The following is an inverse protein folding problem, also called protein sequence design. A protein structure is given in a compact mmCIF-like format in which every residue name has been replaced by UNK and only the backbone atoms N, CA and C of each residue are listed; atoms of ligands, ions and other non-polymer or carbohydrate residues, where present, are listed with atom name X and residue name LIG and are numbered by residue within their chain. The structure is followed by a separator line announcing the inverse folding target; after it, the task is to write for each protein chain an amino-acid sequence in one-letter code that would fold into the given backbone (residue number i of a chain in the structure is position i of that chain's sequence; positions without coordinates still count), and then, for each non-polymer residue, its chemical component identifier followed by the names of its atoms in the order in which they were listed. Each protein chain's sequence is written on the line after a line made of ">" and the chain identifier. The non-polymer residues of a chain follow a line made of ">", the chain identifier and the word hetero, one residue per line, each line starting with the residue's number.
data_IF_449165697314
#
_entry.id   IF_449165697314
#
_cell.length_a   1.000
_cell.length_b   1.000
_cell.length_c   1.000
_cell.angle_alpha   90.00
_cell.angle_beta   90.00
_cell.angle_gamma   90.00
#
_symmetry.space_group_name_H-M   'P 1'
#
loop_
_entity.id
_entity.type
_entity.pdbx_description
1 polymer ?
#
# COMPACT_ATOMS: atom_id res chain seq x y z
N UNK A 1 7.45 -5.42 -1.24
CA UNK A 1 6.37 -5.25 -1.18
C UNK A 1 5.64 -6.01 0.18
N UNK A 2 5.64 -7.52 -0.53
CA UNK A 2 4.99 -7.99 1.27
C UNK A 2 5.63 -7.99 2.71
N UNK A 3 7.27 -7.52 2.80
CA UNK A 3 7.49 -7.04 4.03
C UNK A 3 7.13 -5.86 4.43
N UNK A 4 7.36 -4.73 3.89
CA UNK A 4 6.41 -3.97 3.94
C UNK A 4 5.13 -3.92 4.13
N UNK A 5 4.06 -5.04 3.70
CA UNK A 5 3.08 -5.09 3.25
C UNK A 5 2.69 -5.51 5.14
N UNK A 6 3.47 -6.54 5.81
CA UNK A 6 3.60 -7.35 6.96
C UNK A 6 3.14 -6.10 8.11
N UNK A 7 5.14 -5.33 7.60
CA UNK A 7 5.38 -4.91 8.86
C UNK A 7 4.92 -2.93 9.07
N UNK A 8 4.04 -2.44 8.15
CA UNK A 8 3.45 -1.25 7.93
C UNK A 8 2.08 -1.47 7.76
N UNK A 9 1.52 -2.70 7.55
CA UNK A 9 -0.04 -2.44 7.48
C UNK A 9 -0.71 -3.94 8.40
N UNK A 10 0.01 -5.21 8.29
CA UNK A 10 -0.53 -6.13 9.05
C UNK A 10 -0.13 -6.27 10.14
N UNK A 11 0.67 -5.63 11.05
CA UNK A 11 1.28 -5.86 11.95
C UNK A 11 1.75 -4.47 12.57
N UNK A 12 1.23 -3.24 12.07
CA UNK A 12 1.32 -1.91 12.53
C UNK A 12 0.38 -1.27 14.02
N UNK A 13 -0.50 -2.14 14.01
CA UNK A 13 -1.28 -2.27 15.15
C UNK A 13 -2.05 -3.54 15.54
N UNK A 14 -2.60 -3.74 16.55
CA UNK A 14 -3.52 -4.74 16.57
C UNK A 14 -5.15 -4.20 15.83
N UNK A 15 -5.64 -4.57 15.36
CA UNK A 15 -7.33 -4.89 14.58
C UNK A 15 -8.14 -5.38 16.17
N UNK A 16 -8.86 -4.99 16.06
CA UNK A 16 -10.23 -5.54 16.62
C UNK A 16 -11.52 -6.04 16.02
N UNK A 17 -11.24 -6.29 14.58
CA UNK A 17 -12.00 -7.25 13.62
C UNK A 17 -11.64 -7.10 12.42
N UNK A 18 -11.71 -8.44 11.34
CA UNK A 18 -11.49 -8.25 10.31
C UNK A 18 -11.70 -7.10 9.21
N UNK A 19 -13.18 -6.61 9.69
CA UNK A 19 -13.78 -4.96 9.04
C UNK A 19 -12.80 -4.35 9.11
N UNK A 20 -12.35 -3.58 10.37
CA UNK A 20 -11.67 -2.06 10.85
C UNK A 20 -9.91 -2.84 9.87
N UNK A 21 -9.77 -4.37 10.09
CA UNK A 21 -8.28 -3.95 9.08
C UNK A 21 -8.69 -4.34 8.01
N UNK A 22 -9.60 -4.45 7.29
CA UNK A 22 -10.04 -3.77 5.63
C UNK A 22 -10.29 -2.58 5.48
N UNK A 23 -10.84 -2.35 5.99
CA UNK A 23 -10.91 -0.36 6.00
C UNK A 23 -9.43 0.08 5.99
N UNK A 24 -8.58 -0.19 6.66
CA UNK A 24 -7.32 0.16 6.89
C UNK A 24 -6.14 -0.23 5.98
N UNK A 25 -6.66 -1.87 5.30
CA UNK A 25 -6.24 -1.82 4.13
C UNK A 25 -5.99 -0.94 2.61
N UNK A 26 -7.43 -0.63 2.66
CA UNK A 26 -7.53 0.53 1.47
C UNK A 26 -7.07 1.68 1.76
N UNK A 27 -6.81 2.55 3.29
CA UNK A 27 -6.41 3.30 3.19
C UNK A 27 -5.25 3.59 3.03
N UNK A 28 -4.53 2.38 3.85
CA UNK A 28 -2.88 2.08 4.04
C UNK A 28 -2.41 2.05 2.42
N UNK A 29 -2.78 1.17 1.21
CA UNK A 29 -2.76 0.66 0.17
C UNK A 29 -2.93 2.14 -0.53
N UNK A 30 -3.80 2.93 -0.71
CA UNK A 30 -3.56 4.27 -1.39
C UNK A 30 -2.65 5.15 -0.48
N UNK A 31 -1.98 4.87 0.49
CA UNK A 31 -0.91 5.80 0.84
C UNK A 31 0.68 4.99 0.80
N UNK A 32 0.51 3.98 0.44
CA UNK A 32 1.80 3.27 -0.10
C UNK A 32 1.68 3.40 -1.34
N UNK A 33 0.67 3.48 -2.31
CA UNK A 33 0.63 3.67 -3.60
C UNK A 33 1.36 5.06 -4.20
N UNK A 34 0.38 6.32 -3.15
CA UNK A 34 0.41 7.44 -4.03
C UNK A 34 1.48 8.60 -2.86
N UNK A 35 1.59 8.30 -1.92
CA UNK A 35 2.22 8.84 -1.28
C UNK A 35 3.33 8.48 -0.19
N UNK A 36 3.69 6.83 -0.10
CA UNK A 36 4.75 7.06 0.32
C UNK A 36 6.23 7.32 0.30
N UNK A 37 7.09 7.97 0.73
CA UNK A 37 8.51 7.70 -0.29
C UNK A 37 9.13 6.74 -0.33
N UNK A 38 9.86 6.05 -1.24
CA UNK A 38 11.11 5.14 -1.73
C UNK A 38 11.22 5.14 -1.67
N UNK A 39 12.64 5.64 -1.00
CA UNK A 39 14.40 5.85 -1.04
C UNK A 39 15.28 4.84 -2.31
N UNK A 40 14.51 3.37 -2.21
CA UNK A 40 15.40 2.45 -3.28
C UNK A 40 14.49 3.05 -4.56
N UNK A 41 13.96 3.96 -4.99
CA UNK A 41 13.19 4.65 -6.39
C UNK A 41 13.44 5.73 -6.46
N UNK A 42 14.47 6.60 -6.07
CA UNK A 42 14.74 8.04 -5.77
C UNK A 42 13.46 8.86 -5.06
N UNK A 43 12.90 8.79 -4.14
CA UNK A 43 11.92 9.24 -3.46
C UNK A 43 10.57 9.13 -4.10
N UNK A 44 10.39 8.48 -5.09
CA UNK A 44 9.21 8.27 -6.05
C UNK A 44 8.39 7.35 -5.67
N UNK A 45 6.99 7.25 -6.16
CA UNK A 45 6.13 6.35 -5.41
C UNK A 45 5.79 5.42 -5.74
N UNK A 46 5.31 4.15 -5.90
CA UNK A 46 5.11 3.42 -6.68
C UNK A 46 4.18 3.75 -8.02
N UNK A 47 3.05 4.39 -7.81
CA UNK A 47 2.18 4.82 -8.90
C UNK A 47 2.72 5.32 -9.84
N UNK A 48 3.72 6.61 -9.28
CA UNK A 48 4.73 7.48 -10.70
C UNK A 48 5.54 6.73 -11.62
N UNK A 49 5.87 5.02 -11.52
CA UNK A 49 6.46 4.04 -12.01
C UNK A 49 5.51 3.23 -13.14
N UNK A 50 4.33 4.02 -13.01
CA UNK A 50 3.28 2.93 -13.61
C UNK A 50 2.96 3.46 -15.03
N UNK A 51 3.87 2.89 -16.02
CA UNK A 51 2.98 2.63 -17.55
C UNK A 51 2.91 0.97 -17.48
N UNK A 52 1.77 0.93 -16.67
CA UNK A 52 1.12 -0.62 -17.06
C UNK A 52 -0.01 -0.61 -16.13
N UNK A 53 -1.15 0.16 -15.66
CA UNK A 53 -2.02 -0.61 -14.76
C UNK A 53 -3.80 -0.26 -15.72
N UNK A 54 -3.07 0.09 -17.25
CA UNK A 54 -3.92 0.32 -18.03
C UNK A 54 -5.53 -1.10 -18.21
N UNK A 55 -5.20 -2.21 -17.76
CA UNK A 55 -6.12 -3.93 -17.96
C UNK A 55 -6.28 -4.72 -16.74
N UNK A 56 -6.95 -4.46 -16.01
CA UNK A 56 -7.74 -5.58 -15.05
C UNK A 56 -8.88 -5.29 -14.59
N UNK A 57 -9.48 -4.02 -15.05
CA UNK A 57 -11.15 -3.85 -14.70
C UNK A 57 -11.55 -4.21 -15.85
N UNK A 58 -11.90 -5.42 -16.60
CA UNK A 58 -13.12 -6.20 -17.01
C UNK A 58 -13.51 -7.56 -16.54
#
# INVERSE_FOLDING_TARGET
>A
FHRTLLDEWAYQRPYSSDHERMEAFTDWLHWYNYHRPHTGIGGQTPASRGTNLSRQHI
#
